data_IF_725825834266
#
_entry.id   IF_725825834266
#
_cell.length_a   1.000
_cell.length_b   1.000
_cell.length_c   1.000
_cell.angle_alpha   90.00
_cell.angle_beta   90.00
_cell.angle_gamma   90.00
#
_symmetry.space_group_name_H-M   'P 1'
#
loop_
_entity.id
_entity.type
_entity.pdbx_description
1 polymer ?
#
# COMPACT_ATOMS: atom_id res chain seq x y z
N UNK A 1 31.52 -12.40 -8.82
CA UNK A 1 30.38 -12.39 -8.41
C UNK A 1 29.50 -13.13 -7.65
N UNK A 2 29.18 -13.92 -8.25
CA UNK A 2 28.57 -15.47 -8.04
C UNK A 2 28.68 -16.46 -7.26
N UNK A 3 30.27 -17.02 -6.84
CA UNK A 3 30.70 -17.45 -5.80
C UNK A 3 30.81 -17.16 -4.53
N UNK A 4 30.94 -15.41 -4.11
CA UNK A 4 30.34 -15.47 -3.30
C UNK A 4 29.06 -15.30 -2.30
N UNK A 5 28.15 -15.50 -3.44
CA UNK A 5 26.37 -15.76 -3.00
C UNK A 5 26.51 -17.35 -2.46
N UNK A 6 27.15 -18.15 -3.27
CA UNK A 6 27.68 -19.40 -3.32
C UNK A 6 27.92 -19.57 -1.66
N UNK A 7 29.08 -19.24 -1.23
CA UNK A 7 29.79 -18.99 -0.28
C UNK A 7 28.90 -18.59 0.92
N UNK A 8 28.59 -17.58 0.82
CA UNK A 8 27.57 -17.00 1.90
C UNK A 8 26.12 -18.01 1.65
N UNK A 9 25.58 -18.77 1.15
CA UNK A 9 24.38 -19.40 1.23
C UNK A 9 23.87 -19.50 2.70
N UNK A 10 24.67 -20.35 3.21
CA UNK A 10 23.66 -20.30 5.03
C UNK A 10 23.66 -19.34 5.64
N UNK A 11 24.59 -18.20 5.03
CA UNK A 11 23.86 -17.02 5.81
C UNK A 11 22.59 -15.89 5.52
N UNK A 12 22.92 -16.09 3.94
CA UNK A 12 21.50 -15.71 3.13
C UNK A 12 20.68 -16.16 3.83
N UNK A 13 20.41 -17.62 3.59
CA UNK A 13 19.39 -18.76 3.73
C UNK A 13 19.02 -18.73 5.41
N UNK A 14 19.90 -18.41 6.22
CA UNK A 14 19.50 -18.42 7.80
C UNK A 14 18.25 -17.25 8.21
N UNK A 15 17.71 -17.91 8.90
CA UNK A 15 16.78 -17.40 9.73
C UNK A 15 17.03 -15.41 9.95
N UNK A 16 18.27 -14.97 9.91
CA UNK A 16 18.64 -13.84 10.19
C UNK A 16 18.70 -13.43 9.05
N UNK A 17 19.36 -14.02 8.08
CA UNK A 17 19.54 -13.49 6.75
C UNK A 17 18.33 -13.08 5.62
N UNK A 18 17.15 -13.85 6.26
CA UNK A 18 15.87 -13.59 5.10
C UNK A 18 15.12 -12.71 6.60
N UNK A 19 15.51 -12.34 7.71
CA UNK A 19 15.20 -11.36 8.57
C UNK A 19 15.48 -9.83 8.27
N UNK A 20 16.96 -10.45 7.51
CA UNK A 20 17.64 -8.51 7.12
C UNK A 20 17.13 -8.20 5.58
N UNK A 21 17.13 -9.38 4.73
CA UNK A 21 16.44 -8.65 3.50
C UNK A 21 15.44 -8.20 3.30
N UNK A 22 14.35 -8.99 4.13
CA UNK A 22 13.08 -8.70 4.01
C UNK A 22 12.71 -7.39 5.08
N UNK A 23 13.81 -7.29 6.06
CA UNK A 23 13.87 -5.54 6.33
C UNK A 23 14.42 -4.27 5.30
N UNK A 24 15.13 -4.91 4.74
CA UNK A 24 15.69 -4.14 3.31
C UNK A 24 14.86 -3.54 2.37
N UNK A 25 14.14 -4.96 1.66
CA UNK A 25 13.01 -4.81 0.93
C UNK A 25 11.66 -3.82 1.07
N UNK A 26 11.36 -4.34 2.47
CA UNK A 26 10.12 -3.35 3.29
C UNK A 26 10.50 -1.89 2.95
N UNK A 27 12.11 -1.29 3.49
CA UNK A 27 12.50 -0.03 3.21
C UNK A 27 12.46 0.71 1.97
N UNK A 28 12.57 -0.50 1.24
CA UNK A 28 12.22 0.06 -0.77
C UNK A 28 11.24 0.12 -0.60
N UNK A 29 10.29 -0.64 -0.22
CA UNK A 29 9.07 -0.49 -0.35
C UNK A 29 8.31 0.91 -0.08
N UNK A 30 8.03 2.09 -0.99
CA UNK A 30 7.38 3.23 -1.12
C UNK A 30 6.22 2.83 -0.34
N UNK A 31 5.98 3.46 0.69
CA UNK A 31 5.04 4.02 1.64
C UNK A 31 3.42 4.52 0.18
N UNK A 32 3.35 2.93 -0.49
CA UNK A 32 1.93 3.04 -0.50
C UNK A 32 0.96 4.33 0.07
N UNK A 33 0.94 5.57 -0.38
CA UNK A 33 -0.20 6.21 -0.13
C UNK A 33 -1.33 5.18 0.72
N UNK A 34 -1.42 5.92 2.20
CA UNK A 34 -2.34 5.50 2.94
C UNK A 34 -3.72 5.93 2.27
N UNK A 35 -4.40 6.10 1.11
CA UNK A 35 -5.51 6.14 0.46
C UNK A 35 -5.68 5.27 0.70
N UNK A 36 -6.68 4.99 1.83
CA UNK A 36 -7.89 4.23 1.97
C UNK A 36 -9.01 4.39 0.71
N UNK A 37 -8.76 4.15 -0.25
CA UNK A 37 -9.76 3.65 -1.36
C UNK A 37 -11.08 2.62 -1.01
N UNK A 38 -11.24 3.02 0.19
CA UNK A 38 -12.26 1.90 0.35
C UNK A 38 -13.67 2.13 0.08
N UNK A 39 -14.22 2.48 -1.10
CA UNK A 39 -15.32 2.85 -1.70
C UNK A 39 -16.50 1.64 -1.17
N UNK A 40 -17.07 1.69 -0.02
CA UNK A 40 -18.23 0.52 0.07
C UNK A 40 -19.24 1.22 -1.13
N UNK A 41 -19.81 0.39 -1.25
CA UNK A 41 -21.04 0.61 -2.19
C UNK A 41 -22.17 -0.12 -0.59
N UNK A 42 -23.29 1.06 -0.71
CA UNK A 42 -24.38 0.56 0.35
C UNK A 42 -25.80 0.49 -0.40
N UNK A 43 -26.59 -0.34 0.17
CA UNK A 43 -27.94 -0.06 -0.76
C UNK A 43 -28.49 0.93 -1.59
N UNK A 44 -28.95 0.49 -2.44
CA UNK A 44 -29.28 1.67 -3.28
C UNK A 44 -28.61 2.18 -4.72
N UNK A 45 -27.20 1.81 -5.01
CA UNK A 45 -26.52 2.16 -5.69
C UNK A 45 -25.67 3.29 -5.05
N UNK A 46 -25.81 3.80 -3.53
CA UNK A 46 -25.36 4.63 -2.67
C UNK A 46 -24.13 4.25 -2.67
N UNK A 47 -22.64 5.01 -3.02
CA UNK A 47 -21.27 5.27 -2.64
C UNK A 47 -21.04 5.73 -0.93
N UNK A 48 -20.54 4.68 0.18
CA UNK A 48 -20.52 5.62 1.04
C UNK A 48 -18.60 5.33 0.93
N UNK A 49 -18.11 6.93 0.61
CA UNK A 49 -16.60 7.03 1.23
C UNK A 49 -16.03 7.41 2.77
N UNK A 50 -15.47 6.35 3.17
CA UNK A 50 -15.04 6.40 4.99
C UNK A 50 -13.84 7.10 4.58
N UNK A 51 -13.45 8.42 5.29
CA UNK A 51 -12.27 9.03 4.90
C UNK A 51 -11.49 9.25 6.71
N UNK A 52 -10.49 8.70 6.96
CA UNK A 52 -9.60 9.31 8.02
C UNK A 52 -9.06 10.63 8.10
N UNK A 53 -9.13 11.35 7.36
CA UNK A 53 -8.73 12.61 7.31
C UNK A 53 -8.93 13.85 6.09
N UNK A 54 -9.09 15.08 6.02
CA UNK A 54 -9.44 16.05 5.46
C UNK A 54 -10.01 15.31 3.70
N UNK A 55 -11.15 16.05 3.48
CA UNK A 55 -11.47 15.77 1.84
C UNK A 55 -11.86 17.06 1.21
N UNK A 56 -11.11 17.27 0.25
CA UNK A 56 -11.54 18.35 -0.85
C UNK A 56 -12.41 17.84 -1.93
N UNK A 57 -13.53 18.24 -1.87
CA UNK A 57 -14.67 17.97 -3.19
C UNK A 57 -15.29 18.90 -3.42
N UNK A 58 -14.66 18.29 -5.27
CA UNK A 58 -15.11 19.70 -5.82
C UNK A 58 -15.94 19.51 -7.08
N UNK A 59 -16.76 20.12 -7.30
CA UNK A 59 -17.81 19.39 -8.05
C UNK A 59 -17.70 19.82 -8.95
N UNK A 60 -17.82 19.32 -10.03
CA UNK A 60 -17.41 19.51 -11.48
C UNK A 60 -19.03 19.39 -12.13
N UNK A 61 -19.80 20.83 -12.57
CA UNK A 61 -20.84 20.52 -13.56
C UNK A 61 -22.53 20.11 -12.61
N UNK A 62 -23.25 20.84 -13.15
CA UNK A 62 -24.83 20.53 -12.97
C UNK A 62 -25.47 19.77 -12.12
N UNK A 63 -26.47 19.73 -11.55
CA UNK A 63 -28.08 19.74 -11.28
C UNK A 63 -28.12 18.70 -9.71
N UNK A 64 -28.36 19.63 -9.24
CA UNK A 64 -30.02 18.59 -8.33
C UNK A 64 -30.99 19.87 -7.87
N UNK A 65 -31.53 20.08 -8.73
CA UNK A 65 -32.83 21.76 -8.45
C UNK A 65 -33.70 20.47 -7.10
N UNK A 66 -33.82 21.60 -6.08
CA UNK A 66 -34.19 20.81 -4.98
C UNK A 66 -35.94 20.39 -5.08
#
# INVERSE_FOLDING_TARGET
>A
MWNWLITNKEWVFSGIGVAVLTVLFSLFKSKRDKRINQKQIAGDGSINIQIGENVKISKSGDDIQC
#
